data_IF_533852627558
#
_entry.id   IF_533852627558
#
_cell.length_a   1.000
_cell.length_b   1.000
_cell.length_c   1.000
_cell.angle_alpha   90.00
_cell.angle_beta   90.00
_cell.angle_gamma   90.00
#
_symmetry.space_group_name_H-M   'P 1'
#
loop_
_entity.id
_entity.type
_entity.pdbx_description
1 polymer ?
#
# COMPACT_ATOMS: atom_id res chain seq x y z
N UNK A 1 11.51 9.84 4.29
CA UNK A 1 10.85 8.50 5.04
C UNK A 1 11.08 7.26 4.77
N UNK A 2 11.53 6.52 5.88
CA UNK A 2 11.72 5.12 5.53
C UNK A 2 10.71 4.49 5.05
N UNK A 3 9.47 4.50 5.71
CA UNK A 3 7.79 4.07 6.01
C UNK A 3 7.67 3.98 3.82
N UNK A 4 8.14 5.32 2.97
CA UNK A 4 7.69 5.24 1.80
C UNK A 4 8.94 4.47 0.79
N UNK A 5 9.64 4.18 0.99
CA UNK A 5 10.73 3.68 0.63
C UNK A 5 10.12 2.15 0.70
N UNK A 6 9.66 1.75 2.10
CA UNK A 6 9.31 0.39 2.23
C UNK A 6 8.36 0.06 1.49
N UNK A 7 7.25 1.04 1.39
CA UNK A 7 6.10 0.99 0.76
C UNK A 7 6.50 0.63 -0.93
N UNK A 8 7.09 1.48 -1.64
CA UNK A 8 7.89 1.09 -2.75
C UNK A 8 8.62 0.15 -3.09
N UNK A 9 8.71 -1.04 -2.09
CA UNK A 9 9.73 -2.28 -2.33
C UNK A 9 8.46 -2.86 -2.34
N UNK A 10 7.69 -2.80 -0.88
CA UNK A 10 6.20 -4.25 -1.31
C UNK A 10 5.45 -3.98 -2.52
N UNK A 11 5.64 -3.12 -3.27
CA UNK A 11 4.99 -3.17 -4.68
C UNK A 11 6.03 -4.04 -5.81
N UNK A 12 6.21 -5.03 -5.17
CA UNK A 12 7.49 -5.58 -5.97
C UNK A 12 6.63 -6.47 -6.90
N UNK A 13 5.04 -6.18 -6.88
CA UNK A 13 4.08 -6.68 -7.65
C UNK A 13 2.97 -6.20 -7.90
N UNK A 14 2.28 -6.18 -8.54
CA UNK A 14 0.63 -5.54 -8.42
C UNK A 14 0.17 -5.60 -7.39
N UNK A 15 -0.50 -5.02 -6.44
CA UNK A 15 -0.77 -5.70 -5.15
C UNK A 15 -2.26 -4.90 -5.02
N UNK A 16 -3.20 -5.31 -4.01
CA UNK A 16 -4.22 -4.57 -3.28
C UNK A 16 -3.65 -3.64 -2.00
N UNK A 17 -4.76 -2.85 -1.41
CA UNK A 17 -3.87 -2.13 -0.31
C UNK A 17 -3.37 -2.80 1.03
N UNK A 18 -4.70 -4.05 1.30
CA UNK A 18 -3.88 -4.64 2.23
C UNK A 18 -2.87 -5.72 1.74
N UNK A 19 -2.79 -6.46 0.79
CA UNK A 19 -1.67 -6.98 0.40
C UNK A 19 -0.03 -6.16 0.65
N UNK A 20 -0.51 -4.60 0.84
CA UNK A 20 0.48 -3.72 1.16
C UNK A 20 0.73 -3.84 2.43
N UNK A 21 -0.33 -3.90 2.92
CA UNK A 21 -0.56 -3.47 4.71
C UNK A 21 0.49 -4.80 4.92
N UNK A 22 -0.48 -6.49 5.05
CA UNK A 22 0.55 -7.51 5.32
C UNK A 22 2.13 -7.27 5.27
N UNK A 23 2.62 -6.82 3.89
CA UNK A 23 3.65 -6.98 3.80
C UNK A 23 4.61 -5.89 4.67
N UNK A 24 4.22 -4.88 4.70
CA UNK A 24 4.66 -3.36 5.85
C UNK A 24 4.86 -3.61 7.24
N UNK A 25 3.35 -4.72 8.03
CA UNK A 25 3.25 -4.87 9.23
C UNK A 25 3.22 -6.43 8.85
N UNK A 26 4.26 -7.10 9.33
CA UNK A 26 4.61 -8.20 9.32
C UNK A 26 3.87 -9.04 10.75
N UNK A 27 3.43 -8.53 11.47
CA UNK A 27 3.50 -9.14 12.97
C UNK A 27 1.47 -8.79 13.11
N UNK A 28 1.18 -9.75 14.13
CA UNK A 28 -0.46 -9.86 14.32
C UNK A 28 -0.48 -8.27 15.04
N UNK A 29 -1.54 -7.91 14.37
CA UNK A 29 -2.45 -6.45 14.72
C UNK A 29 -3.42 -6.44 15.49
N UNK A 30 -3.90 -6.22 17.22
CA UNK A 30 -5.73 -5.96 16.99
C UNK A 30 -6.05 -4.96 16.18
N UNK A 31 -7.21 -5.10 16.56
CA UNK A 31 -8.40 -4.00 16.00
C UNK A 31 -8.03 -2.59 15.90
N UNK A 32 -7.61 -1.90 16.97
CA UNK A 32 -6.97 -0.52 16.88
C UNK A 32 -5.77 -0.39 16.24
N UNK A 33 -4.67 -1.39 16.15
CA UNK A 33 -3.39 -1.38 15.57
C UNK A 33 -3.88 -1.19 14.17
N UNK A 34 -4.57 -2.21 13.52
CA UNK A 34 -5.37 -2.49 12.31
C UNK A 34 -5.98 -1.13 11.47
N UNK A 35 -6.73 -0.61 12.11
CA UNK A 35 -7.12 0.40 11.97
C UNK A 35 -6.13 1.53 11.33
N UNK A 36 -5.17 2.20 11.96
CA UNK A 36 -4.04 2.88 12.41
C UNK A 36 -3.01 2.13 10.92
N UNK A 37 -3.09 1.07 10.63
CA UNK A 37 -1.93 0.63 9.58
C UNK A 37 -2.99 0.80 8.65
N UNK A 38 -4.20 0.59 8.46
CA UNK A 38 -5.00 1.08 6.95
C UNK A 38 -4.67 1.57 6.49
N UNK A 39 -4.74 3.09 7.55
CA UNK A 39 -4.77 4.97 7.66
C UNK A 39 -3.45 5.03 7.31
N UNK A 40 -2.42 4.65 7.60
CA UNK A 40 -1.25 4.48 7.74
C UNK A 40 -0.65 4.15 5.96
N UNK A 41 -1.26 2.59 5.47
CA UNK A 41 -1.04 2.24 3.99
C UNK A 41 -1.45 2.99 3.63
N UNK A 42 -2.51 3.72 3.31
CA UNK A 42 -3.43 4.43 2.15
C UNK A 42 -2.36 5.77 2.06
N UNK A 43 -2.34 6.59 3.47
CA UNK A 43 -1.45 7.85 2.90
C UNK A 43 -0.11 7.55 2.42
N UNK A 44 0.35 6.64 2.46
CA UNK A 44 1.97 5.64 2.17
C UNK A 44 1.32 5.93 0.39
N UNK A 45 0.26 5.06 -0.14
CA UNK A 45 0.19 4.69 -1.73
C UNK A 45 -0.09 5.90 -2.26
N UNK A 46 -0.87 6.64 -1.38
CA UNK A 46 -1.47 7.88 -2.25
C UNK A 46 -0.70 9.16 -2.14
N UNK A 47 0.09 9.16 -1.36
CA UNK A 47 1.58 9.65 -1.42
C UNK A 47 2.51 9.03 -2.65
N UNK A 48 2.57 7.82 -3.13
CA UNK A 48 3.10 7.46 -4.35
C UNK A 48 2.93 7.56 -5.26
N UNK A 49 1.30 7.85 -5.53
CA UNK A 49 0.83 8.00 -6.41
C UNK A 49 0.92 9.46 -7.08
N UNK A 50 0.81 10.28 -5.68
CA UNK A 50 0.98 11.23 -5.99
C UNK A 50 2.50 12.42 -6.54
N UNK A 51 3.48 11.43 -6.36
CA UNK A 51 5.10 11.50 -6.66
C UNK A 51 5.08 11.26 -8.17
N UNK A 52 4.25 10.00 -8.66
CA UNK A 52 4.25 9.46 -9.60
C UNK A 52 4.94 8.11 -9.39
N UNK A 53 5.58 7.60 -8.30
CA UNK A 53 6.07 6.33 -8.17
C UNK A 53 5.33 5.50 -8.26
N UNK A 54 3.93 5.50 -8.09
CA UNK A 54 3.18 4.40 -8.13
C UNK A 54 1.82 4.76 -8.91
N UNK A 55 1.02 3.60 -9.40
CA UNK A 55 -0.11 3.66 -10.31
C UNK A 55 -0.97 3.00 -9.85
N UNK A 56 -2.30 3.07 -9.91
CA UNK A 56 -3.43 2.65 -9.46
C UNK A 56 -4.29 2.01 -10.32
N UNK A 57 -4.74 0.74 -10.75
CA UNK A 57 -5.78 0.15 -11.86
C UNK A 57 -6.95 -0.11 -10.48
N UNK A 58 -8.05 -0.04 -11.13
CA UNK A 58 -9.56 -0.96 -10.82
C UNK A 58 -9.68 -2.31 -11.20
N UNK A 59 -10.18 -3.22 -10.11
CA UNK A 59 -10.04 -4.49 -10.59
C UNK A 59 -11.56 -4.59 -10.86
N UNK A 60 -11.96 -5.42 -12.24
CA UNK A 60 -13.19 -5.34 -12.40
C UNK A 60 -14.69 -5.82 -10.96
N UNK A 61 -14.06 -5.67 -10.04
CA UNK A 61 -14.78 -6.35 -8.35
C UNK A 61 -14.86 -4.97 -7.65
N UNK A 62 -14.00 -3.99 -8.43
CA UNK A 62 -13.98 -2.69 -7.56
C UNK A 62 -13.14 -2.61 -6.80
N UNK A 63 -11.80 -3.43 -6.66
CA UNK A 63 -10.65 -3.14 -5.77
C UNK A 63 -9.54 -2.37 -6.46
N UNK A 64 -9.25 -1.78 -5.83
CA UNK A 64 -7.86 -1.09 -6.23
C UNK A 64 -6.67 -1.83 -6.43
N UNK A 65 -5.67 -1.74 -7.11
CA UNK A 65 -4.60 -2.46 -7.64
C UNK A 65 -3.38 -1.38 -8.07
N UNK A 66 -2.99 -1.64 -6.50
CA UNK A 66 -0.91 -0.75 -7.27
C UNK A 66 0.45 -1.31 -7.72
N UNK A 67 1.07 -0.57 -8.14
CA UNK A 67 1.91 -0.37 -8.95
C UNK A 67 2.80 -0.32 -8.89
N UNK A 68 3.83 -0.73 -8.98
CA UNK A 68 5.15 0.90 -9.25
C UNK A 68 4.96 1.41 -10.39
N UNK A 69 5.33 2.42 -10.49
CA UNK A 69 5.51 3.00 -11.62
C UNK A 69 6.64 2.84 -12.90
N UNK A 70 6.54 2.62 -14.10
CA UNK A 70 7.51 2.07 -14.62
C UNK A 70 8.73 3.11 -14.60
#
# INVERSE_FOLDING_TARGET
>A
MERLDETVEALHEPSTGVEVLYRLFKRELDEHQTFFAIGETLAHLHHLLEDGRAVRNRRDDGVDIFKRAA
#
